data_IF_770966759220
#
_entry.id   IF_770966759220
#
_cell.length_a   1.000
_cell.length_b   1.000
_cell.length_c   1.000
_cell.angle_alpha   90.00
_cell.angle_beta   90.00
_cell.angle_gamma   90.00
#
_symmetry.space_group_name_H-M   'P 1'
#
loop_
_entity.id
_entity.type
_entity.pdbx_description
1 polymer ?
#
# COMPACT_ATOMS: atom_id res chain seq x y z
N UNK A 1 7.21 2.05 14.92
CA UNK A 1 6.24 3.18 15.32
C UNK A 1 5.14 2.87 15.93
N UNK A 2 4.56 3.58 16.70
CA UNK A 2 3.16 3.74 16.79
C UNK A 2 2.56 4.90 16.13
N UNK A 3 1.26 4.80 15.06
CA UNK A 3 0.63 5.66 14.88
C UNK A 3 -0.02 6.33 16.27
N UNK A 4 -0.05 7.44 16.75
CA UNK A 4 -0.82 7.87 17.39
C UNK A 4 -2.20 7.96 16.57
N UNK A 5 -2.85 8.09 16.86
CA UNK A 5 -4.29 7.59 16.54
C UNK A 5 -5.18 9.26 16.14
N UNK A 6 -4.22 10.31 15.88
CA UNK A 6 -4.13 11.73 15.57
C UNK A 6 -3.59 11.83 14.33
N UNK A 7 -4.38 13.43 13.38
CA UNK A 7 -3.83 13.37 11.84
C UNK A 7 -2.85 13.63 11.95
N UNK A 8 -2.54 14.65 12.86
CA UNK A 8 -1.04 14.97 13.20
C UNK A 8 0.32 13.43 13.01
N UNK A 9 0.01 12.82 14.02
CA UNK A 9 0.74 11.39 13.90
C UNK A 9 0.78 11.00 12.20
N UNK A 10 -0.15 10.57 11.68
CA UNK A 10 -0.32 9.93 10.86
C UNK A 10 0.53 10.56 9.90
N UNK A 11 0.12 11.87 9.28
CA UNK A 11 1.30 12.85 9.02
C UNK A 11 2.49 12.63 9.23
N UNK A 12 2.93 12.40 10.29
CA UNK A 12 4.61 12.23 10.77
C UNK A 12 5.14 11.15 10.32
N UNK A 13 4.32 10.20 10.45
CA UNK A 13 4.48 8.52 9.95
C UNK A 13 4.46 8.66 8.13
N UNK A 14 3.81 9.38 7.79
CA UNK A 14 3.93 9.17 5.83
C UNK A 14 5.19 9.77 5.73
N UNK A 15 5.81 11.20 6.66
CA UNK A 15 6.52 11.71 6.11
C UNK A 15 7.68 10.79 6.46
N UNK A 16 8.19 10.12 7.18
CA UNK A 16 8.97 9.28 7.74
C UNK A 16 9.31 8.10 6.80
N UNK A 17 7.97 7.23 6.06
CA UNK A 17 7.88 6.44 5.21
C UNK A 17 8.48 7.12 3.55
N UNK A 18 7.57 8.28 3.66
CA UNK A 18 8.19 9.34 2.45
C UNK A 18 9.89 8.80 2.11
N UNK A 19 10.43 9.02 3.40
CA UNK A 19 11.97 9.37 3.61
C UNK A 19 12.88 7.93 3.35
N UNK A 20 12.29 6.99 3.93
CA UNK A 20 12.87 5.38 3.72
C UNK A 20 12.41 5.58 2.34
N UNK A 21 11.11 5.46 1.56
CA UNK A 21 11.15 5.28 0.40
C UNK A 21 11.70 5.87 -0.78
N UNK A 22 12.49 7.22 -0.32
CA UNK A 22 13.33 8.18 -1.55
C UNK A 22 14.37 7.42 -2.34
N UNK A 23 14.41 7.22 -3.27
CA UNK A 23 15.82 7.05 -3.69
C UNK A 23 15.99 5.56 -3.99
N UNK A 24 15.10 4.65 -3.73
CA UNK A 24 15.42 3.40 -3.11
C UNK A 24 15.11 2.24 -3.74
N UNK A 25 15.44 0.95 -3.96
CA UNK A 25 14.66 -0.31 -4.54
C UNK A 25 14.05 -0.71 -3.62
N UNK A 26 12.73 -0.75 -3.81
CA UNK A 26 11.85 -1.57 -2.79
C UNK A 26 11.14 -3.17 -3.01
N UNK A 27 11.25 -3.99 -2.19
CA UNK A 27 10.88 -5.43 -2.18
C UNK A 27 9.53 -5.82 -1.02
N UNK A 28 8.78 -5.65 -1.65
CA UNK A 28 7.16 -5.83 -0.41
C UNK A 28 6.06 -6.54 -0.17
N UNK A 29 6.06 -7.54 0.37
CA UNK A 29 4.73 -8.02 0.24
C UNK A 29 3.69 -7.48 1.10
N UNK A 30 2.34 -7.58 1.04
CA UNK A 30 1.26 -6.75 0.81
C UNK A 30 0.14 -7.39 1.14
N UNK A 31 -0.65 -7.27 2.12
CA UNK A 31 -1.59 -8.20 2.67
C UNK A 31 -2.61 -6.97 2.59
N UNK A 32 -2.48 -5.80 2.40
CA UNK A 32 -3.58 -4.76 2.12
C UNK A 32 -3.38 -4.27 0.92
N UNK A 33 -4.65 -3.28 0.27
CA UNK A 33 -4.40 -2.33 -0.44
C UNK A 33 -3.41 -0.85 -0.12
N UNK A 34 -2.01 -1.07 -0.70
CA UNK A 34 -1.03 -0.04 -0.30
C UNK A 34 -2.03 1.19 -0.93
N UNK A 35 -2.53 2.40 0.08
CA UNK A 35 -2.54 3.43 -0.05
C UNK A 35 -1.48 4.57 -0.77
N UNK A 36 -0.18 4.35 -0.61
CA UNK A 36 0.89 4.74 -1.04
C UNK A 36 1.06 4.45 -2.90
N UNK A 37 0.49 3.70 -3.59
CA UNK A 37 -0.09 3.48 -5.19
C UNK A 37 -1.34 4.26 -5.72
N UNK A 38 -1.87 4.70 -4.58
CA UNK A 38 -2.88 5.41 -5.44
C UNK A 38 -2.87 6.77 -5.37
N UNK A 39 -3.30 7.24 -6.36
CA UNK A 39 -3.43 8.82 -7.22
C UNK A 39 -3.81 9.95 -6.46
N UNK A 40 -3.15 11.03 -5.70
CA UNK A 40 -2.89 11.63 -4.56
C UNK A 40 -4.37 12.38 -4.93
N UNK A 41 -4.68 12.98 -6.03
CA UNK A 41 -5.98 13.20 -6.67
C UNK A 41 -7.49 12.25 -5.82
N UNK A 42 -7.05 11.16 -6.01
CA UNK A 42 -8.12 10.10 -5.63
C UNK A 42 -8.07 9.88 -3.96
N UNK A 43 -7.26 10.26 -3.10
CA UNK A 43 -7.32 10.22 -1.95
C UNK A 43 -7.92 11.78 -1.12
N UNK A 44 -8.21 12.25 -1.85
CA UNK A 44 -8.39 13.66 -1.10
C UNK A 44 -9.71 13.95 -0.55
N UNK A 45 -10.50 13.45 -1.40
CA UNK A 45 -12.31 13.40 -1.50
C UNK A 45 -12.70 12.34 -0.34
N UNK A 46 -11.80 10.75 0.04
CA UNK A 46 -11.87 10.09 0.89
C UNK A 46 -11.55 10.42 2.32
N UNK A 47 -10.18 10.94 2.29
CA UNK A 47 -9.65 11.42 3.17
C UNK A 47 -10.28 12.51 3.97
N UNK A 48 -11.22 13.70 3.06
CA UNK A 48 -11.92 14.40 3.53
C UNK A 48 -13.05 14.23 4.39
N UNK A 49 -13.61 13.22 4.00
CA UNK A 49 -15.16 12.72 4.51
C UNK A 49 -14.74 11.71 5.77
N UNK A 50 -13.57 11.38 5.45
CA UNK A 50 -13.07 10.26 6.57
C UNK A 50 -12.60 11.05 7.65
N UNK A 51 -12.43 11.74 7.47
CA UNK A 51 -12.22 13.34 8.79
C UNK A 51 -13.32 13.99 8.84
N UNK A 52 -14.21 14.03 8.48
CA UNK A 52 -15.67 14.77 8.69
C UNK A 52 -16.46 13.52 9.48
N UNK A 53 -16.43 12.45 9.14
CA UNK A 53 -16.87 11.17 9.75
C UNK A 53 -16.53 10.72 11.53
N UNK A 54 -15.33 11.21 11.26
CA UNK A 54 -14.91 10.98 12.75
C UNK A 54 -15.17 12.32 14.01
N UNK A 55 -15.89 13.46 13.39
CA UNK A 55 -16.19 14.51 14.19
C UNK A 55 -14.89 15.84 14.49
N UNK A 56 -14.00 15.24 13.46
CA UNK A 56 -13.61 16.77 13.22
C UNK A 56 -13.67 17.99 12.54
N UNK A 57 -13.54 18.95 12.49
CA UNK A 57 -14.51 20.33 12.17
C UNK A 57 -13.87 20.46 11.10
N UNK A 58 -14.46 20.59 9.81
CA UNK A 58 -14.26 21.11 8.57
C UNK A 58 -14.20 22.75 8.45
N UNK A 59 -12.35 23.05 8.44
CA UNK A 59 -12.38 24.49 8.62
C UNK A 59 -10.52 23.93 8.28
N UNK A 60 -10.43 25.53 8.26
CA UNK A 60 -9.26 26.05 7.67
C UNK A 60 -7.71 25.06 7.65
N UNK A 61 -8.01 24.73 9.50
CA UNK A 61 -6.70 23.93 9.92
C UNK A 61 -6.92 22.07 9.43
N UNK A 62 -8.16 22.00 9.00
CA UNK A 62 -8.42 20.35 8.22
C UNK A 62 -7.66 20.29 6.82
N UNK A 63 -8.29 21.62 6.04
CA UNK A 63 -7.99 21.88 4.72
C UNK A 63 -6.24 22.26 4.44
N UNK A 64 -6.04 22.73 5.44
CA UNK A 64 -4.16 23.08 5.72
C UNK A 64 -3.45 21.58 5.88
N UNK A 65 -4.32 20.78 6.67
CA UNK A 65 -3.41 19.54 7.12
C UNK A 65 -3.86 17.97 5.42
N UNK A 66 -5.06 18.48 5.36
CA UNK A 66 -5.22 17.65 4.03
C UNK A 66 -4.17 18.02 2.74
N UNK A 67 -4.02 19.00 2.67
CA UNK A 67 -2.83 19.99 1.81
C UNK A 67 -1.71 19.47 2.22
N UNK A 68 -1.05 19.24 3.09
CA UNK A 68 0.18 18.95 3.68
C UNK A 68 0.47 16.94 3.29
N UNK A 69 -0.67 16.45 3.77
CA UNK A 69 -0.90 15.24 3.46
C UNK A 69 -0.62 14.85 2.03
N UNK A 70 -1.31 15.46 0.97
CA UNK A 70 -1.20 15.46 -0.13
C UNK A 70 -0.01 15.25 -1.08
N UNK A 71 0.67 16.47 -0.42
CA UNK A 71 1.83 16.92 -0.44
C UNK A 71 3.07 15.93 -0.66
N UNK A 72 2.75 15.30 0.27
CA UNK A 72 3.71 14.02 0.92
C UNK A 72 3.82 12.52 0.34
N UNK A 73 1.96 12.55 0.15
CA UNK A 73 1.56 11.19 -0.60
C UNK A 73 2.15 11.52 -1.78
N UNK A 74 1.67 12.66 -2.66
CA UNK A 74 2.34 12.92 -3.95
C UNK A 74 4.14 12.79 -4.56
N UNK A 75 4.71 13.17 -2.91
CA UNK A 75 5.67 12.71 -3.39
C UNK A 75 6.15 11.39 -3.23
N UNK A 76 5.73 10.40 -2.59
CA UNK A 76 5.59 9.21 -2.38
C UNK A 76 5.18 8.20 -3.65
N UNK A 77 4.17 8.74 -4.23
CA UNK A 77 3.41 8.62 -5.63
C UNK A 77 4.31 8.57 -6.50
N UNK A 78 4.77 9.56 -6.93
CA UNK A 78 6.18 9.94 -7.67
C UNK A 78 7.26 9.00 -7.25
N UNK A 79 7.43 8.55 -6.18
CA UNK A 79 8.95 7.78 -5.72
C UNK A 79 8.31 6.59 -6.23
N UNK A 80 7.39 6.13 -6.36
CA UNK A 80 6.91 4.46 -7.00
C UNK A 80 6.93 4.83 -8.05
N UNK A 81 6.28 5.43 -8.70
CA UNK A 81 6.51 5.25 -10.65
C UNK A 81 7.07 6.65 -11.55
N UNK A 82 8.07 7.34 -10.58
CA UNK A 82 8.77 8.23 -11.80
C UNK A 82 10.33 7.82 -11.57
N UNK A 83 10.43 7.02 -10.39
CA UNK A 83 11.93 6.84 -9.88
C UNK A 83 12.52 5.63 -10.75
N UNK A 84 14.28 5.61 -11.10
CA UNK A 84 15.11 5.15 -12.20
C UNK A 84 15.34 3.89 -11.28
N UNK A 85 14.50 3.56 -9.80
CA UNK A 85 14.52 2.08 -8.46
C UNK A 85 13.71 1.27 -8.99
N UNK A 86 13.79 -0.07 -9.03
CA UNK A 86 13.02 -1.20 -9.28
C UNK A 86 11.73 -1.31 -7.76
N UNK A 87 10.37 -0.76 -7.78
CA UNK A 87 9.74 -1.22 -6.80
C UNK A 87 9.27 -2.50 -7.40
N UNK A 88 9.24 -4.16 -6.79
CA UNK A 88 8.82 -5.18 -6.73
C UNK A 88 7.96 -5.36 -5.67
N UNK A 89 6.42 -5.88 -5.87
CA UNK A 89 5.28 -5.97 -5.02
C UNK A 89 4.83 -7.11 -4.55
N UNK A 90 4.64 -8.12 -4.53
CA UNK A 90 3.50 -9.24 -4.64
C UNK A 90 2.55 -8.87 -3.19
N UNK A 91 1.13 -8.94 -3.40
CA UNK A 91 -0.04 -8.69 -3.53
C UNK A 91 -0.67 -10.16 -3.25
N UNK A 92 -1.69 -10.31 -1.95
CA UNK A 92 -2.58 -10.95 -1.34
C UNK A 92 -3.70 -10.45 -2.63
N UNK A 93 -4.22 -11.58 -3.60
CA UNK A 93 -4.95 -11.60 -3.84
C UNK A 93 -6.29 -11.32 -3.78
N UNK A 94 -6.88 -12.38 -1.98
CA UNK A 94 -7.83 -12.09 -1.54
C UNK A 94 -8.11 -10.40 -0.95
N UNK A 95 -6.81 -10.47 -0.55
CA UNK A 95 -6.89 -8.37 0.15
C UNK A 95 -7.23 -7.91 -0.90
N UNK A 96 -6.74 -7.97 -2.43
CA UNK A 96 -7.40 -7.07 -3.51
C UNK A 96 -8.89 -7.41 -4.05
N UNK A 97 -8.95 -8.27 -4.21
CA UNK A 97 -10.76 -8.70 -4.17
C UNK A 97 -11.41 -8.31 -3.15
N UNK A 98 -11.27 -8.43 -1.93
CA UNK A 98 -11.93 -7.40 -0.70
C UNK A 98 -11.96 -6.00 -1.02
N UNK A 99 -10.82 -5.97 -1.41
CA UNK A 99 -10.87 -4.34 -2.07
C UNK A 99 -11.68 -4.09 -3.35
N UNK A 100 -11.75 -4.68 -3.90
CA UNK A 100 -12.69 -4.18 -5.51
C UNK A 100 -14.20 -4.51 -5.19
N UNK A 101 -14.36 -5.24 -4.32
CA UNK A 101 -16.18 -5.65 -3.85
C UNK A 101 -16.13 -4.35 -2.59
N UNK A 102 -16.08 -3.87 -1.86
CA UNK A 102 -16.20 -3.49 -0.79
C UNK A 102 -15.41 -1.82 -0.81
N UNK A 103 -14.48 -1.74 -1.10
CA UNK A 103 -13.00 -0.40 -0.78
C UNK A 103 -12.44 -0.39 0.33
N UNK A 104 -11.94 0.02 0.64
CA UNK A 104 -10.83 -0.13 2.17
C UNK A 104 -12.02 -0.36 3.48
N UNK A 105 -11.85 -1.69 3.58
CA UNK A 105 -12.72 -2.04 5.22
C UNK A 105 -11.36 -1.90 6.42
N UNK A 106 -10.34 -1.12 6.45
CA UNK A 106 -9.26 -0.88 7.27
C UNK A 106 -9.81 0.33 8.40
N UNK A 107 -10.00 -0.27 9.24
CA UNK A 107 -10.02 -0.02 10.59
C UNK A 107 -8.47 1.33 10.95
N UNK A 108 -8.03 0.62 9.58
CA UNK A 108 -6.16 1.14 9.93
C UNK A 108 -5.98 2.74 9.29
N UNK A 109 -6.99 2.92 8.45
CA UNK A 109 -7.26 4.09 7.94
C UNK A 109 -7.79 5.47 8.26
N UNK A 110 -8.09 5.37 9.83
CA UNK A 110 -9.56 6.35 10.16
C UNK A 110 -10.27 7.33 9.46
N UNK A 111 -9.04 8.00 8.81
CA UNK A 111 -8.95 9.25 8.38
C UNK A 111 -9.54 8.88 6.91
N UNK A 112 -9.56 7.67 6.11
CA UNK A 112 -10.21 7.34 4.78
C UNK A 112 -12.03 7.28 4.64
N UNK A 113 -12.72 7.44 4.34
CA UNK A 113 -13.63 6.68 3.78
C UNK A 113 -13.24 5.48 2.94
N UNK A 114 -14.02 4.48 2.70
CA UNK A 114 -14.25 3.60 1.69
C UNK A 114 -14.34 4.15 0.60
N UNK A 115 -13.53 3.36 -0.33
CA UNK A 115 -13.69 4.09 -2.22
C UNK A 115 -14.81 3.70 -2.72
N UNK A 116 -15.06 4.33 -4.08
CA UNK A 116 -16.51 4.26 -4.34
C UNK A 116 -16.00 3.34 -5.25
N UNK A 117 -16.98 2.49 -6.01
CA UNK A 117 -16.80 1.59 -7.03
C UNK A 117 -16.19 2.65 -8.52
N UNK A 118 -16.29 3.79 -8.53
CA UNK A 118 -15.46 4.73 -9.92
C UNK A 118 -14.33 5.30 -9.37
N UNK A 119 -13.96 5.12 -8.04
CA UNK A 119 -12.50 5.28 -7.35
C UNK A 119 -11.46 3.75 -7.58
N UNK A 120 -12.21 2.54 -7.19
CA UNK A 120 -11.83 1.30 -7.38
C UNK A 120 -11.04 0.87 -8.48
N UNK A 121 -12.56 1.48 -9.71
CA UNK A 121 -11.98 0.65 -10.96
C UNK A 121 -10.61 1.93 -11.33
N UNK A 122 -10.35 2.88 -11.28
CA UNK A 122 -9.68 3.83 -11.57
C UNK A 122 -8.19 3.51 -10.75
N UNK A 123 -8.23 3.18 -9.22
CA UNK A 123 -7.18 3.02 -8.63
C UNK A 123 -6.43 1.33 -8.97
N UNK A 124 -7.46 0.53 -10.04
CA UNK A 124 -7.05 -0.92 -9.98
C UNK A 124 -6.30 -1.24 -11.64
N UNK A 125 -6.77 0.12 -12.59
CA UNK A 125 -6.57 0.25 -13.84
C UNK A 125 -5.51 0.50 -13.90
N UNK A 126 -5.29 2.32 -13.14
CA UNK A 126 -3.49 2.76 -12.96
C UNK A 126 -3.13 1.53 -12.20
N UNK A 127 -2.70 0.60 -11.55
CA UNK A 127 -1.92 -0.22 -11.35
C UNK A 127 -1.93 -1.05 -12.72
N UNK A 128 -2.89 -1.66 -13.03
CA UNK A 128 -2.44 -3.02 -14.04
C UNK A 128 -1.61 -1.70 -15.54
N UNK A 129 -1.72 -0.56 -15.74
CA UNK A 129 -1.21 0.09 -16.81
C UNK A 129 0.08 0.18 -16.55
N UNK A 130 0.62 0.72 -15.34
CA UNK A 130 1.53 1.09 -14.31
C UNK A 130 2.53 -0.34 -14.83
N UNK A 131 1.84 -1.40 -13.87
CA UNK A 131 2.77 -2.72 -13.98
C UNK A 131 2.97 -3.23 -15.83
N UNK A 132 2.16 -3.03 -16.86
CA UNK A 132 2.19 -3.19 -18.08
C UNK A 132 3.68 -2.38 -18.59
N UNK A 133 3.42 -1.18 -18.09
CA UNK A 133 4.32 0.34 -18.96
C UNK A 133 5.55 0.21 -18.35
N UNK A 134 5.56 0.53 -16.91
CA UNK A 134 6.25 1.24 -16.35
C UNK A 134 7.69 -0.29 -15.65
N UNK A 135 8.83 -0.15 -16.47
CA UNK A 135 9.80 -1.19 -16.31
C UNK A 135 10.77 -1.52 -14.69
N UNK A 136 10.22 -0.52 -14.59
CA UNK A 136 10.22 0.01 -12.68
C UNK A 136 9.42 -0.11 -12.00
N UNK A 137 8.42 -0.68 -12.02
CA UNK A 137 7.21 -1.22 -11.00
C UNK A 137 6.71 -2.42 -11.51
N UNK A 138 6.86 -3.17 -10.94
CA UNK A 138 6.51 -5.10 -11.16
C UNK A 138 5.30 -5.21 -9.73
N UNK A 139 4.31 -5.54 -10.23
CA UNK A 139 3.22 -6.14 -9.10
C UNK A 139 3.04 -7.42 -9.77
N UNK A 140 2.77 -8.39 -8.51
CA UNK A 140 2.98 -9.71 -8.87
C UNK A 140 1.46 -10.10 -7.57
N UNK A 141 1.25 -11.56 -7.84
CA UNK A 141 -0.06 -11.93 -6.98
C UNK A 141 1.19 -13.24 -6.56
N UNK A 142 0.60 -13.83 -5.64
CA UNK A 142 0.64 -15.10 -5.37
C UNK A 142 -0.19 -16.27 -5.91
N UNK A 143 0.67 -17.09 -6.16
CA UNK A 143 0.19 -18.84 -6.63
C UNK A 143 -1.59 -18.88 -6.02
N UNK A 144 -2.32 -19.93 -6.25
CA UNK A 144 -3.04 -20.17 -5.52
C UNK A 144 -2.89 -20.76 -5.10
N UNK A 145 -3.29 -21.42 -3.67
CA UNK A 145 -2.47 -22.55 -2.42
C UNK A 145 -1.66 -22.39 -1.85
N UNK A 146 -0.43 -20.85 -2.16
CA UNK A 146 0.63 -20.78 -1.36
C UNK A 146 -0.51 -20.13 -0.02
N UNK A 147 0.28 -20.73 0.98
CA UNK A 147 0.04 -19.74 2.09
C UNK A 147 0.92 -18.60 2.47
N UNK A 148 0.26 -17.67 2.24
CA UNK A 148 0.45 -16.39 2.30
C UNK A 148 1.21 -16.25 3.81
N UNK A 149 2.18 -14.91 3.84
CA UNK A 149 2.55 -14.70 5.25
C UNK A 149 1.51 -14.16 5.94
N UNK A 150 1.67 -13.85 7.19
CA UNK A 150 0.57 -13.07 8.28
C UNK A 150 1.52 -12.00 8.26
N UNK A 151 2.61 -11.51 8.06
CA UNK A 151 2.82 -10.04 8.35
C UNK A 151 3.70 -9.17 6.80
N UNK A 152 3.05 -8.03 6.68
CA UNK A 152 3.66 -7.51 5.60
C UNK A 152 5.35 -7.19 5.48
N UNK A 153 6.21 -7.29 5.22
CA UNK A 153 7.69 -7.29 5.17
C UNK A 153 7.90 -5.95 3.90
N UNK A 154 8.24 -5.35 3.77
CA UNK A 154 8.90 -4.39 3.37
C UNK A 154 10.32 -3.93 3.29
N UNK A 155 11.10 -4.09 2.20
CA UNK A 155 12.85 -4.00 2.15
C UNK A 155 12.79 -2.81 1.34
N UNK A 156 13.02 -1.51 2.07
CA UNK A 156 14.15 -0.53 1.46
C UNK A 156 15.45 -0.68 1.19
N UNK A 157 15.95 -0.87 0.48
CA UNK A 157 17.24 -1.46 0.28
C UNK A 157 18.52 -0.20 0.65
N UNK A 158 19.43 -0.81 1.42
CA UNK A 158 20.49 0.14 1.82
C UNK A 158 19.52 1.23 3.38
N UNK A 159 18.33 1.10 3.76
CA UNK A 159 17.66 1.56 4.99
C UNK A 159 17.74 0.44 6.09
N UNK A 160 16.92 -0.64 5.69
CA UNK A 160 16.63 -2.10 6.48
C UNK A 160 15.01 -2.52 5.60
N UNK A 161 14.90 -3.33 6.59
CA UNK A 161 13.47 -4.12 6.78
C UNK A 161 12.45 -3.87 7.50
N UNK A 162 11.41 -3.36 7.12
CA UNK A 162 9.68 -2.92 8.27
C UNK A 162 9.07 -4.49 7.92
N UNK A 163 8.86 -4.65 8.96
CA UNK A 163 8.05 -5.77 9.62
C UNK A 163 6.68 -5.10 9.95
N UNK A 164 5.09 -5.37 9.37
CA UNK A 164 4.04 -4.91 10.10
C UNK A 164 3.22 -5.34 9.85
N UNK A 165 2.96 -6.14 11.80
CA UNK A 165 2.30 -6.76 12.46
C UNK A 165 0.82 -6.77 12.56
N UNK A 166 -0.21 -7.21 11.50
CA UNK A 166 -1.63 -6.80 11.80
C UNK A 166 -2.00 -7.53 13.05
N UNK A 167 -2.44 -6.82 14.23
CA UNK A 167 -2.96 -7.90 15.11
C UNK A 167 -4.31 -7.95 15.08
N UNK A 168 -4.65 -9.46 14.78
CA UNK A 168 -5.81 -9.67 14.52
C UNK A 168 -6.62 -10.21 15.41
N UNK A 169 -6.28 -10.37 16.87
CA UNK A 169 -7.13 -10.45 18.16
C UNK A 169 -7.51 -9.54 18.84
N UNK A 170 -6.86 -8.30 18.47
CA UNK A 170 -7.58 -7.28 19.50
C UNK A 170 -8.87 -6.08 19.15
N UNK A 171 -9.36 -6.52 18.86
CA UNK A 171 -10.47 -5.47 19.08
C UNK A 171 -10.47 -3.75 18.91
N UNK A 172 -9.24 -3.36 19.28
CA UNK A 172 -8.87 -2.03 19.46
C UNK A 172 -8.16 -1.15 17.49
N UNK A 173 -9.29 -0.57 17.18
CA UNK A 173 -8.40 0.46 16.66
C UNK A 173 -7.43 0.27 15.98
N UNK A 174 -7.31 -0.43 14.86
CA UNK A 174 -6.39 -0.32 13.72
C UNK A 174 -4.98 0.15 14.18
N UNK A 175 -4.33 -0.58 15.38
CA UNK A 175 -2.88 -0.62 16.14
C UNK A 175 -1.97 -1.50 15.03
N UNK A 176 -1.71 -0.89 13.91
CA UNK A 176 -0.52 -1.56 13.55
C UNK A 176 0.86 -1.77 14.73
N UNK A 177 1.62 -2.90 14.51
CA UNK A 177 3.23 -2.75 14.99
C UNK A 177 4.29 -2.80 14.31
N UNK A 178 4.86 -2.23 13.73
CA UNK A 178 6.16 -1.46 12.92
C UNK A 178 7.12 -1.78 13.83
N UNK A 179 8.16 -2.76 13.23
CA UNK A 179 9.67 -3.15 13.33
C UNK A 179 10.22 -3.15 12.59
N UNK A 180 11.20 -1.84 12.18
CA UNK A 180 12.14 -1.68 11.60
C UNK A 180 13.29 -2.59 11.95
N UNK A 181 14.22 -3.82 11.14
CA UNK A 181 15.20 -4.25 11.23
C UNK A 181 16.45 -3.57 10.56
N UNK A 182 17.17 -3.20 11.17
CA UNK A 182 18.18 -2.00 10.13
C UNK A 182 19.70 -2.94 9.84
N UNK A 183 19.85 -4.72 10.86
CA UNK A 183 20.62 -5.32 10.40
C UNK A 183 21.18 -5.62 8.56
N UNK A 184 21.76 -5.62 8.16
CA UNK A 184 22.23 -5.65 6.81
C UNK A 184 21.75 -7.10 6.14
N UNK A 185 22.58 -8.23 6.86
CA UNK A 185 22.42 -9.54 6.95
C UNK A 185 21.07 -10.19 6.74
N UNK A 186 20.05 -9.63 8.02
CA UNK A 186 18.70 -9.91 7.09
C UNK A 186 18.44 -9.44 6.10
N UNK A 187 18.66 -8.26 5.93
CA UNK A 187 17.99 -7.44 4.61
C UNK A 187 18.56 -8.06 3.43
N UNK A 188 19.64 -7.96 3.37
CA UNK A 188 20.36 -9.17 2.32
C UNK A 188 19.83 -10.61 2.10
N UNK A 189 19.57 -11.56 3.18
CA UNK A 189 18.42 -12.45 3.41
C UNK A 189 17.12 -12.43 2.80
N UNK A 190 16.86 -11.73 3.09
CA UNK A 190 15.14 -11.49 2.74
C UNK A 190 15.46 -11.16 1.18
N UNK A 191 16.04 -9.99 0.63
CA UNK A 191 15.82 -9.49 -0.21
C UNK A 191 16.50 -11.24 -1.58
N UNK A 192 17.66 -12.21 -1.07
CA UNK A 192 17.40 -13.07 -1.65
C UNK A 192 16.36 -13.96 -1.68
N UNK A 193 15.88 -14.41 -0.79
CA UNK A 193 14.95 -14.76 -0.68
C UNK A 193 13.17 -14.69 -1.54
N UNK A 194 13.17 -13.08 -1.76
CA UNK A 194 12.08 -12.63 -2.17
C UNK A 194 12.29 -12.63 -4.51
N UNK A 195 13.61 -12.85 -4.24
CA UNK A 195 14.09 -12.50 -6.01
C UNK A 195 14.10 -14.19 -6.21
N UNK A 196 14.48 -15.07 -5.41
CA UNK A 196 15.03 -16.15 -6.06
C UNK A 196 13.81 -17.34 -5.04
N UNK A 197 12.90 -17.10 -3.98
CA UNK A 197 12.09 -17.99 -3.37
C UNK A 197 11.12 -18.03 -4.45
N UNK A 198 10.32 -16.46 -3.79
CA UNK A 198 9.22 -15.76 -4.42
C UNK A 198 9.09 -15.69 -5.36
N UNK A 199 9.79 -14.97 -6.44
CA UNK A 199 9.36 -14.59 -7.44
C UNK A 199 9.36 -15.37 -8.55
N UNK A 200 10.60 -16.28 -8.29
CA UNK A 200 10.65 -17.67 -9.36
C UNK A 200 10.04 -18.87 -9.14
N UNK A 201 8.99 -18.79 -7.87
CA UNK A 201 8.13 -20.00 -7.29
C UNK A 201 6.87 -19.62 -7.14
N UNK A 202 6.51 -18.70 -6.51
CA UNK A 202 5.00 -18.33 -5.88
C UNK A 202 4.57 -17.37 -5.86
N UNK A 203 4.84 -16.91 -7.33
CA UNK A 203 4.02 -15.43 -8.13
C UNK A 203 3.83 -16.14 -9.26
N UNK A 204 2.07 -15.14 -9.92
CA UNK A 204 1.47 -15.85 -11.24
C UNK A 204 2.70 -15.25 -11.77
N UNK A 205 2.38 -15.82 -13.32
CA UNK A 205 3.40 -15.15 -14.53
C UNK A 205 2.91 -13.60 -14.58
N UNK A 206 3.24 -12.85 -15.03
CA UNK A 206 3.13 -11.48 -16.14
C UNK A 206 1.64 -11.35 -16.64
N UNK A 207 1.22 -12.80 -17.57
CA UNK A 207 -0.18 -12.93 -18.28
C UNK A 207 -1.35 -13.29 -17.00
N UNK A 208 -0.80 -13.65 -16.43
CA UNK A 208 -1.96 -14.57 -15.20
C UNK A 208 -2.22 -13.48 -14.14
N UNK A 209 -1.03 -12.54 -13.90
CA UNK A 209 -1.74 -10.98 -13.38
C UNK A 209 -1.93 -10.37 -14.05
N UNK A 210 -1.85 -9.86 -15.35
CA UNK A 210 -2.98 -9.18 -15.94
C UNK A 210 -4.62 -9.66 -15.94
N UNK A 211 -4.48 -10.94 -16.01
CA UNK A 211 -6.04 -11.46 -16.54
C UNK A 211 -6.66 -11.02 -15.03
N UNK A 212 -5.73 -11.24 -13.77
CA UNK A 212 -6.16 -11.38 -12.26
C UNK A 212 -6.60 -9.60 -11.94
N UNK A 213 -5.80 -8.23 -12.60
CA UNK A 213 -6.63 -7.27 -12.70
C UNK A 213 -7.65 -6.73 -13.40
N UNK A 214 -8.17 -7.79 -14.64
CA UNK A 214 -9.25 -7.38 -15.35
C UNK A 214 -10.15 -8.22 -14.45
N UNK A 215 -10.17 -9.25 -13.81
CA UNK A 215 -11.04 -9.64 -13.04
C UNK A 215 -11.53 -8.74 -11.98
N UNK A 216 -10.57 -8.10 -11.36
CA UNK A 216 -10.52 -7.29 -10.49
C UNK A 216 -11.61 -6.18 -10.78
N UNK A 217 -10.91 -5.41 -11.89
CA UNK A 217 -11.93 -4.29 -12.54
C UNK A 217 -13.22 -4.53 -12.67
N UNK A 218 -13.37 -5.58 -13.44
CA UNK A 218 -15.27 -6.13 -13.39
C UNK A 218 -15.55 -6.23 -11.88
N UNK A 219 -14.90 -7.23 -11.03
CA UNK A 219 -15.48 -6.83 -9.72
C UNK A 219 -16.29 -5.67 -9.21
N UNK A 220 -14.86 -4.87 -9.34
CA UNK A 220 -15.57 -3.56 -8.88
C UNK A 220 -16.22 -2.56 -9.57
N UNK A 221 -16.19 -2.72 -11.20
CA UNK A 221 -17.67 -2.45 -11.71
C UNK A 221 -18.97 -2.91 -11.54
N UNK A 222 -18.73 -4.11 -10.88
CA UNK A 222 -20.36 -4.62 -10.63
C UNK A 222 -20.43 -4.65 -8.51
N UNK A 223 -19.37 -4.22 -8.16
CA UNK A 223 -20.23 -3.83 -6.57
C UNK A 223 -20.82 -2.60 -6.32
#
# INVERSE_FOLDING_TARGET
FQTSGSPEGYLAYTKSLQRLEQGRSIYDIKLDVPINFVAPEVLVGPARDGFAAHGFAQDDALEEMIGQFYKVHQKRFDNYFQKRRPTHAIFSRQAMEQFAQTGLESDHFFALRPFSPAERVSILTHLKEQNETNPNFCLYFFKPGYRQPRTEICLYEGAGTMLTVADTDYDLSGAHSEVMITQTEFSRKYKAFFIHDLLESKVLSPAETQRTFEELIEIARNA
#
